data_IF_003089424338
#
_entry.id   IF_003089424338
#
_cell.length_a   1.000
_cell.length_b   1.000
_cell.length_c   1.000
_cell.angle_alpha   90.00
_cell.angle_beta   90.00
_cell.angle_gamma   90.00
#
_symmetry.space_group_name_H-M   'P 1'
#
loop_
_entity.id
_entity.type
_entity.pdbx_description
1 polymer ?
#
# COMPACT_ATOMS: atom_id res chain seq x y z
N UNK A 1 -50.03 -31.32 -19.69
CA UNK A 1 -49.65 -30.42 -18.77
C UNK A 1 -48.38 -30.34 -18.50
N UNK A 2 -47.06 -30.93 -19.64
CA UNK A 2 -46.52 -31.03 -19.82
C UNK A 2 -44.93 -29.89 -20.11
N UNK A 3 -45.57 -28.85 -20.48
CA UNK A 3 -44.44 -28.16 -21.03
C UNK A 3 -43.86 -27.00 -20.07
N UNK A 4 -44.75 -27.05 -19.47
CA UNK A 4 -44.28 -25.73 -18.05
C UNK A 4 -43.46 -26.69 -17.01
N UNK A 5 -43.13 -27.66 -16.69
CA UNK A 5 -41.90 -28.30 -16.11
C UNK A 5 -40.72 -28.26 -16.88
N UNK A 6 -40.87 -28.08 -17.58
CA UNK A 6 -39.18 -28.52 -18.37
C UNK A 6 -39.08 -27.15 -18.86
N UNK A 7 -40.18 -25.84 -18.69
CA UNK A 7 -39.59 -24.64 -18.66
C UNK A 7 -38.52 -24.09 -17.19
N UNK A 8 -39.59 -24.61 -16.15
CA UNK A 8 -39.45 -24.11 -14.87
C UNK A 8 -37.70 -25.03 -14.04
N UNK A 9 -37.49 -26.53 -14.73
CA UNK A 9 -36.43 -26.68 -14.69
C UNK A 9 -35.26 -26.15 -14.78
N UNK A 10 -35.60 -25.61 -16.80
CA UNK A 10 -34.47 -24.98 -17.00
C UNK A 10 -34.02 -23.35 -16.39
N UNK A 11 -35.06 -22.94 -16.04
CA UNK A 11 -35.09 -21.67 -15.51
C UNK A 11 -33.98 -21.70 -14.11
N UNK A 12 -34.33 -23.07 -13.41
CA UNK A 12 -33.55 -22.98 -12.00
C UNK A 12 -32.45 -23.20 -12.24
N UNK A 13 -32.11 -24.33 -13.42
CA UNK A 13 -30.67 -24.67 -13.77
C UNK A 13 -30.17 -23.30 -13.82
N UNK A 14 -30.31 -22.96 -14.55
CA UNK A 14 -29.70 -21.33 -15.65
C UNK A 14 -29.86 -20.49 -14.40
N UNK A 15 -30.54 -20.14 -13.58
CA UNK A 15 -30.05 -19.59 -12.56
C UNK A 15 -29.16 -19.62 -11.41
N UNK A 16 -29.30 -21.11 -11.34
CA UNK A 16 -27.67 -21.70 -10.36
C UNK A 16 -26.58 -21.36 -11.15
N UNK A 17 -26.21 -21.89 -12.42
CA UNK A 17 -25.36 -21.55 -13.02
C UNK A 17 -24.52 -20.04 -13.20
N UNK A 18 -25.12 -19.09 -13.67
CA UNK A 18 -25.17 -17.54 -13.32
C UNK A 18 -24.85 -17.49 -11.36
N UNK A 19 -25.46 -17.69 -10.57
CA UNK A 19 -25.12 -17.40 -9.38
C UNK A 19 -23.72 -18.14 -9.08
N UNK A 20 -23.35 -19.20 -9.32
CA UNK A 20 -22.23 -19.35 -9.05
C UNK A 20 -20.81 -18.61 -9.79
N UNK A 21 -20.99 -18.59 -10.71
CA UNK A 21 -20.00 -18.01 -11.46
C UNK A 21 -19.60 -16.73 -10.23
N UNK A 22 -20.21 -15.84 -10.00
CA UNK A 22 -20.17 -14.00 -9.57
C UNK A 22 -19.61 -14.65 -7.94
N UNK A 23 -20.15 -15.41 -7.65
CA UNK A 23 -19.58 -16.12 -6.02
C UNK A 23 -18.32 -16.24 -6.21
N UNK A 24 -17.74 -17.40 -7.12
CA UNK A 24 -16.00 -16.96 -6.86
C UNK A 24 -14.95 -16.07 -7.81
N UNK A 25 -15.86 -15.42 -8.17
CA UNK A 25 -15.10 -13.97 -8.41
C UNK A 25 -15.18 -13.29 -7.64
N UNK A 26 -15.90 -13.25 -6.69
CA UNK A 26 -16.11 -12.15 -5.34
C UNK A 26 -15.09 -12.94 -4.26
N UNK A 27 -15.09 -14.43 -4.28
CA UNK A 27 -13.96 -14.83 -3.45
C UNK A 27 -12.55 -14.43 -3.43
N UNK A 28 -12.08 -14.44 -4.96
CA UNK A 28 -10.82 -14.04 -5.76
C UNK A 28 -10.60 -12.93 -5.54
N UNK A 29 -11.20 -11.67 -5.98
CA UNK A 29 -11.19 -10.54 -6.61
C UNK A 29 -10.76 -9.70 -4.32
N UNK A 30 -11.78 -10.31 -3.98
CA UNK A 30 -11.43 -9.57 -2.50
C UNK A 30 -10.75 -10.11 -1.18
N UNK A 31 -10.26 -11.56 -1.52
CA UNK A 31 -9.25 -12.17 -0.89
C UNK A 31 -7.64 -12.44 -1.41
N UNK A 32 -7.97 -12.11 -2.38
CA UNK A 32 -6.15 -11.96 -2.86
C UNK A 32 -5.66 -10.93 -2.82
N UNK A 33 -5.80 -9.44 -2.25
CA UNK A 33 -5.41 -8.57 -1.99
C UNK A 33 -4.85 -8.61 -0.53
N UNK A 34 -4.53 -9.40 0.09
CA UNK A 34 -3.99 -9.70 1.51
C UNK A 34 -1.90 -8.99 0.92
N UNK A 35 -1.87 -9.14 0.18
CA UNK A 35 -0.37 -9.03 -0.43
C UNK A 35 0.02 -7.90 -0.50
N UNK A 36 -1.14 -6.83 -0.54
CA UNK A 36 -0.60 -5.23 -1.00
C UNK A 36 -0.08 -4.54 0.85
N UNK A 37 0.04 -5.73 1.79
CA UNK A 37 0.88 -5.39 2.57
C UNK A 37 2.26 -5.87 2.08
N UNK A 38 2.79 -5.46 1.50
CA UNK A 38 4.24 -5.86 1.14
C UNK A 38 5.39 -5.75 1.53
N UNK A 39 5.85 -6.69 2.43
CA UNK A 39 7.10 -6.63 3.40
C UNK A 39 7.20 -5.27 4.10
N UNK A 40 6.24 -5.09 5.33
CA UNK A 40 6.75 -3.84 6.56
C UNK A 40 7.80 -4.20 6.97
N UNK A 41 9.18 -3.68 6.38
CA UNK A 41 10.31 -3.33 7.83
C UNK A 41 9.82 -3.54 9.40
N UNK A 42 9.82 -4.38 9.91
CA UNK A 42 9.75 -4.83 10.52
C UNK A 42 10.78 -4.39 11.87
N UNK A 43 12.08 -5.02 11.59
CA UNK A 43 12.96 -5.00 12.06
C UNK A 43 13.64 -3.11 12.02
N UNK A 44 13.09 -2.74 10.79
CA UNK A 44 13.67 -0.70 11.13
C UNK A 44 12.39 -0.33 12.38
N UNK A 45 10.97 -0.88 12.00
CA UNK A 45 10.04 0.00 12.92
C UNK A 45 10.28 -0.45 14.22
N UNK A 46 10.44 -1.64 14.68
CA UNK A 46 11.07 -1.81 16.00
C UNK A 46 12.79 -1.73 16.67
N UNK A 47 13.57 -1.55 15.75
CA UNK A 47 14.79 -0.51 16.15
C UNK A 47 14.63 0.23 17.02
N UNK A 48 15.39 0.72 18.27
CA UNK A 48 15.44 1.63 19.46
C UNK A 48 16.49 2.59 18.85
N UNK A 49 17.44 1.88 17.99
CA UNK A 49 19.08 2.85 17.68
C UNK A 49 18.31 3.60 16.16
N UNK A 50 18.61 4.33 15.77
CA UNK A 50 18.63 4.88 14.41
C UNK A 50 19.56 4.52 13.60
N UNK A 51 20.57 4.43 13.91
CA UNK A 51 21.89 3.32 13.15
C UNK A 51 21.08 2.34 12.57
N UNK A 52 20.55 1.15 13.30
CA UNK A 52 20.25 -0.33 13.28
C UNK A 52 18.42 0.08 11.72
N UNK A 53 17.69 1.41 12.36
CA UNK A 53 16.75 2.16 11.19
C UNK A 53 17.45 1.82 9.72
N UNK A 54 18.47 2.67 9.73
CA UNK A 54 19.54 2.82 8.53
C UNK A 54 19.82 2.06 7.77
N UNK A 55 20.59 0.92 8.43
CA UNK A 55 21.13 -0.18 8.32
C UNK A 55 19.84 -1.02 7.88
N UNK A 56 18.56 -1.10 8.83
CA UNK A 56 18.09 -2.60 7.85
C UNK A 56 16.81 -1.71 6.87
N UNK A 57 16.83 -0.36 6.92
CA UNK A 57 16.11 0.25 5.37
C UNK A 57 16.77 0.20 4.29
N UNK A 58 18.50 0.84 4.07
CA UNK A 58 19.15 1.33 3.39
C UNK A 58 20.45 0.10 2.89
N UNK A 59 20.53 -0.62 4.13
CA UNK A 59 21.79 -1.30 4.12
C UNK A 59 23.36 -0.88 4.62
N UNK A 60 23.98 -1.44 4.43
CA UNK A 60 25.46 -1.10 4.86
C UNK A 60 25.49 0.30 3.26
N UNK A 61 25.60 1.92 4.45
CA UNK A 61 25.51 3.27 3.48
C UNK A 61 26.45 3.73 3.93
N UNK A 62 27.15 4.48 3.31
CA UNK A 62 27.98 5.58 3.57
C UNK A 62 27.06 7.21 3.60
N UNK A 63 27.81 7.52 4.55
CA UNK A 63 26.91 8.81 5.45
C UNK A 63 27.80 9.62 4.75
N UNK A 64 27.43 10.28 3.51
CA UNK A 64 27.89 11.85 2.60
C UNK A 64 27.44 13.30 3.30
N UNK A 65 28.54 13.63 3.90
CA UNK A 65 28.12 14.67 4.20
C UNK A 65 27.08 15.98 2.61
N UNK A 66 26.42 16.22 1.80
CA UNK A 66 25.97 17.07 1.14
C UNK A 66 24.91 17.75 1.29
N UNK A 67 25.21 19.32 0.90
CA UNK A 67 24.00 20.31 0.91
C UNK A 67 22.93 19.76 -0.02
N UNK A 68 23.13 18.85 -0.77
CA UNK A 68 22.47 18.48 -2.36
C UNK A 68 21.22 17.71 -2.24
N UNK A 69 20.78 17.60 -1.03
CA UNK A 69 19.13 17.54 -0.24
C UNK A 69 19.02 18.63 0.72
N UNK A 70 17.79 18.81 0.31
CA UNK A 70 16.92 19.80 1.21
C UNK A 70 15.24 19.63 1.63
N UNK A 71 15.04 19.79 3.08
CA UNK A 71 13.68 19.35 3.14
C UNK A 71 13.13 20.84 3.63
N UNK A 72 11.39 21.30 3.84
CA UNK A 72 10.85 22.01 4.17
C UNK A 72 9.41 21.46 4.64
N UNK A 73 9.41 21.50 5.77
CA UNK A 73 8.34 21.05 6.86
C UNK A 73 6.99 22.10 6.80
N UNK A 74 5.87 22.04 6.78
CA UNK A 74 4.68 22.49 6.93
C UNK A 74 4.52 24.50 6.37
N UNK A 75 5.01 24.04 4.67
CA UNK A 75 4.69 25.29 4.37
C UNK A 75 2.94 24.89 3.56
N UNK A 76 2.44 26.70 4.35
CA UNK A 76 3.26 27.75 5.06
C UNK A 76 2.65 27.43 6.26
N UNK A 77 3.99 28.20 6.52
CA UNK A 77 3.96 27.72 8.66
C UNK A 77 3.33 28.07 9.23
N UNK A 78 2.32 27.13 9.72
CA UNK A 78 0.76 27.09 10.53
C UNK A 78 1.25 26.47 11.75
N UNK A 79 0.92 26.97 13.37
CA UNK A 79 1.10 26.17 14.07
C UNK A 79 0.10 24.80 14.15
N UNK A 80 0.69 23.91 13.70
CA UNK A 80 0.39 22.71 13.72
C UNK A 80 -0.25 22.07 14.97
N UNK A 81 -1.98 21.95 15.07
CA UNK A 81 -2.66 21.69 16.30
C UNK A 81 -2.82 20.04 15.98
N UNK A 82 -2.21 19.13 16.49
CA UNK A 82 -2.54 17.71 17.07
C UNK A 82 -4.00 17.33 16.29
N UNK A 83 -3.89 16.63 15.49
CA UNK A 83 -4.19 15.77 14.42
C UNK A 83 -4.37 16.81 12.81
N UNK A 84 -3.88 17.33 12.30
CA UNK A 84 -3.74 18.14 11.40
C UNK A 84 -2.69 17.59 10.35
N UNK A 85 -2.77 16.88 9.37
CA UNK A 85 -1.85 16.85 8.34
C UNK A 85 -0.68 17.71 7.98
N UNK A 86 0.60 17.36 8.18
CA UNK A 86 1.52 17.48 7.73
C UNK A 86 1.79 18.03 6.47
N UNK A 87 2.61 18.78 5.65
CA UNK A 87 3.44 18.71 4.50
C UNK A 87 4.92 18.40 4.81
N UNK A 88 5.31 17.78 3.76
CA UNK A 88 6.58 17.55 3.84
C UNK A 88 7.36 18.30 2.50
N UNK A 89 7.85 18.60 2.43
CA UNK A 89 8.39 18.78 0.88
C UNK A 89 9.65 18.17 0.74
N UNK A 90 10.54 17.98 -0.11
CA UNK A 90 11.89 17.26 0.12
C UNK A 90 12.46 17.56 -1.87
N UNK A 91 13.58 18.22 -1.43
CA UNK A 91 14.14 18.85 -2.78
C UNK A 91 15.17 18.39 -2.68
N UNK A 92 15.65 17.46 -3.84
CA UNK A 92 17.11 16.75 -4.17
C UNK A 92 18.07 17.46 -5.50
N UNK A 93 19.16 18.07 -5.77
CA UNK A 93 19.72 17.53 -6.81
C UNK A 93 20.75 16.95 -7.34
N UNK A 94 20.89 15.53 -6.19
CA UNK A 94 21.30 14.56 -6.81
C UNK A 94 20.82 13.50 -7.90
N UNK A 95 21.94 13.51 -9.06
CA UNK A 95 20.97 12.54 -10.10
C UNK A 95 21.19 11.17 -9.68
N UNK A 96 20.54 9.98 -10.44
CA UNK A 96 20.25 8.68 -9.88
C UNK A 96 19.57 8.12 -8.86
N UNK A 97 18.34 8.64 -8.16
CA UNK A 97 17.77 8.89 -6.87
C UNK A 97 17.35 7.34 -7.15
N UNK A 98 17.34 6.42 -6.41
CA UNK A 98 16.82 5.09 -6.40
C UNK A 98 15.88 4.67 -5.36
N UNK A 99 16.09 5.81 -4.38
CA UNK A 99 14.84 5.44 -2.91
C UNK A 99 15.32 6.71 -2.37
N UNK A 100 13.99 7.28 -1.42
CA UNK A 100 14.20 7.78 -0.34
C UNK A 100 13.21 7.38 0.76
N UNK A 101 13.92 8.16 1.91
CA UNK A 101 13.29 7.27 2.75
C UNK A 101 13.10 8.63 4.40
N UNK A 102 12.39 8.39 4.80
CA UNK A 102 11.79 9.41 5.60
C UNK A 102 11.75 8.52 7.20
N UNK A 103 12.53 9.09 8.14
CA UNK A 103 11.90 8.72 9.42
C UNK A 103 11.29 9.36 10.47
#
# INVERSE_FOLDING_TARGET
MTSSYRLVRRTVLKQFISATTLAMVATSGLLLPQRVLAHWPNDAFTAEAVEDVLLALMGQADIAEDNAVTFAVGKPTKLITDGQSVTVEITSSLANIERVAVL
#
